data_IF_134974021823
#
_entry.id   IF_134974021823
#
_cell.length_a   1.000
_cell.length_b   1.000
_cell.length_c   1.000
_cell.angle_alpha   90.00
_cell.angle_beta   90.00
_cell.angle_gamma   90.00
#
_symmetry.space_group_name_H-M   'P 1'
#
loop_
_entity.id
_entity.type
_entity.pdbx_description
1 polymer ?
#
# COMPACT_ATOMS: atom_id res chain seq x y z
N UNK A 1 1.92 12.40 21.06
CA UNK A 1 1.36 11.53 20.74
C UNK A 1 0.78 10.48 22.27
N UNK A 2 -0.16 10.00 22.31
CA UNK A 2 -1.02 9.23 23.54
C UNK A 2 -0.97 8.08 23.66
N UNK A 3 0.16 7.37 22.37
CA UNK A 3 0.07 6.45 21.86
C UNK A 3 1.33 5.98 20.82
N UNK A 4 2.32 4.83 20.67
CA UNK A 4 3.06 4.44 19.47
C UNK A 4 2.13 4.58 18.34
N UNK A 5 2.74 5.27 17.11
CA UNK A 5 2.25 4.80 15.84
C UNK A 5 2.45 5.79 14.82
N UNK A 6 1.98 6.31 13.56
CA UNK A 6 2.16 7.22 12.86
C UNK A 6 0.42 7.83 13.16
N UNK A 7 0.30 9.50 12.24
CA UNK A 7 -1.07 9.93 12.22
C UNK A 7 -2.21 9.03 12.11
N UNK A 8 -3.39 9.17 12.67
CA UNK A 8 -4.25 8.10 12.71
C UNK A 8 -5.41 8.81 11.38
N UNK A 9 -5.14 9.70 10.49
CA UNK A 9 -5.80 10.36 9.66
C UNK A 9 -5.04 9.51 8.66
N UNK A 10 -6.40 9.53 6.96
CA UNK A 10 -5.24 8.72 5.73
C UNK A 10 -4.57 9.96 5.13
N UNK A 11 -3.40 10.73 5.90
CA UNK A 11 -2.57 11.41 6.08
C UNK A 11 -1.61 10.05 5.10
N UNK A 12 -0.39 10.61 4.69
CA UNK A 12 0.85 9.62 4.07
C UNK A 12 0.97 8.43 4.41
N UNK A 13 1.04 8.37 5.57
CA UNK A 13 1.42 7.04 6.24
C UNK A 13 0.17 5.95 5.70
N UNK A 14 -0.66 6.54 6.32
CA UNK A 14 -2.02 5.53 6.31
C UNK A 14 -1.97 5.06 4.97
N UNK A 15 -2.53 6.29 4.18
CA UNK A 15 -2.24 6.13 2.16
C UNK A 15 -0.81 5.05 1.66
N UNK A 16 0.08 4.97 2.63
CA UNK A 16 1.49 4.40 1.62
C UNK A 16 0.80 2.85 2.56
N UNK A 17 0.58 2.75 3.64
CA UNK A 17 0.43 1.55 4.05
C UNK A 17 -1.01 0.51 3.78
N UNK A 18 -1.77 1.31 3.28
CA UNK A 18 -3.22 0.58 2.57
C UNK A 18 -2.26 0.65 1.10
N UNK A 19 -1.59 1.58 0.16
CA UNK A 19 -1.05 1.31 -0.78
C UNK A 19 -0.20 0.14 -0.96
N UNK A 20 0.55 -0.52 -0.19
CA UNK A 20 1.64 -1.18 0.07
C UNK A 20 0.83 -2.68 0.15
N UNK A 21 -0.47 -2.75 1.42
CA UNK A 21 -1.01 -3.70 1.07
C UNK A 21 -1.61 -4.40 0.41
N UNK A 22 -2.34 -3.32 -1.42
CA UNK A 22 -2.41 -3.45 -2.58
C UNK A 22 -1.82 -3.83 -3.74
N UNK A 23 -0.67 -3.34 -3.30
CA UNK A 23 0.37 -3.93 -4.14
C UNK A 23 1.32 -4.99 -3.92
N UNK A 24 0.52 -5.93 -2.96
CA UNK A 24 0.90 -7.15 -2.50
C UNK A 24 2.13 -7.30 -1.48
N UNK A 25 2.93 -6.40 -1.01
CA UNK A 25 3.90 -6.54 -0.56
C UNK A 25 3.63 -6.45 1.18
N UNK A 26 3.07 -6.64 1.70
CA UNK A 26 2.83 -6.92 2.93
C UNK A 26 1.73 -8.24 2.92
N UNK A 27 1.43 -8.66 4.15
CA UNK A 27 0.40 -9.04 4.72
C UNK A 27 -1.43 -9.14 4.47
N UNK A 28 -2.10 -9.78 4.16
CA UNK A 28 -3.46 -8.74 3.60
C UNK A 28 -4.03 -8.50 5.21
N UNK A 29 -5.13 -7.14 5.25
CA UNK A 29 -5.15 -6.63 6.94
C UNK A 29 -3.84 -5.58 7.36
N UNK A 30 -2.63 -5.75 7.34
CA UNK A 30 -1.68 -5.26 7.67
C UNK A 30 -1.69 -3.77 8.10
N UNK A 31 -2.19 -3.11 7.27
CA UNK A 31 -2.60 -1.56 7.05
C UNK A 31 -3.20 -1.30 8.09
N UNK A 32 -4.46 -1.71 8.78
CA UNK A 32 -5.29 -1.47 9.31
C UNK A 32 -5.09 -1.94 11.21
N UNK A 33 -4.13 -2.65 11.10
CA UNK A 33 -3.73 -3.02 12.86
C UNK A 33 -2.70 -1.85 13.55
N UNK A 34 -3.70 -1.10 14.45
CA UNK A 34 -3.17 -0.19 15.23
C UNK A 34 -1.72 -1.06 15.80
N UNK A 35 -0.68 0.05 15.85
CA UNK A 35 0.87 -0.25 16.34
C UNK A 35 0.85 -0.72 18.09
N UNK A 36 -0.01 -0.17 18.75
CA UNK A 36 -0.85 -0.87 20.32
C UNK A 36 -1.52 -2.19 20.02
N UNK A 37 -1.68 -2.55 19.01
CA UNK A 37 -2.69 -3.66 19.04
C UNK A 37 -1.69 -5.20 19.22
N UNK A 38 -2.16 -6.00 20.18
CA UNK A 38 -1.35 -7.74 19.89
C UNK A 38 -1.08 -8.30 18.76
N UNK A 39 -1.82 -7.93 17.40
CA UNK A 39 -1.72 -8.36 16.85
C UNK A 39 -0.66 -7.73 15.49
N UNK A 40 -0.38 -6.76 16.10
CA UNK A 40 0.49 -5.80 15.52
C UNK A 40 2.03 -7.06 15.33
N UNK A 41 2.37 -7.66 16.60
CA UNK A 41 3.38 -8.59 16.78
C UNK A 41 2.99 -9.73 16.16
N UNK A 42 1.87 -10.11 16.44
CA UNK A 42 1.62 -11.60 15.41
C UNK A 42 1.57 -11.06 14.14
N UNK A 43 1.40 -10.73 13.22
CA UNK A 43 1.22 -9.98 12.10
C UNK A 43 3.33 -9.88 11.64
N UNK A 44 3.78 -9.47 12.80
CA UNK A 44 5.32 -8.92 12.37
C UNK A 44 5.89 -10.57 12.16
N UNK A 45 5.50 -11.41 13.33
CA UNK A 45 5.94 -12.72 13.38
C UNK A 45 5.50 -13.93 12.03
N UNK A 46 4.45 -13.43 11.33
CA UNK A 46 3.55 -13.76 10.30
C UNK A 46 4.31 -13.32 9.10
N UNK A 47 4.98 -12.17 9.07
CA UNK A 47 5.92 -11.90 7.88
C UNK A 47 6.69 -12.24 7.94
N UNK A 48 7.73 -12.56 8.69
CA UNK A 48 8.87 -13.68 8.92
C UNK A 48 8.83 -14.98 8.27
N UNK A 49 7.70 -15.70 8.76
CA UNK A 49 7.39 -16.88 8.07
C UNK A 49 7.43 -16.40 6.74
N UNK A 50 6.48 -15.57 6.55
CA UNK A 50 5.74 -15.55 4.87
C UNK A 50 7.15 -15.54 3.98
N UNK A 51 8.09 -14.75 4.37
CA UNK A 51 9.30 -14.37 3.19
C UNK A 51 10.36 -15.55 3.60
N UNK A 52 10.41 -16.33 4.67
CA UNK A 52 10.62 -17.44 3.86
C UNK A 52 10.35 -18.50 3.21
N UNK A 53 8.87 -18.86 3.19
CA UNK A 53 8.07 -18.97 1.81
C UNK A 53 8.55 -18.35 0.54
N UNK A 54 8.73 -17.80 0.98
CA UNK A 54 8.81 -16.57 -0.93
C UNK A 54 9.93 -17.12 -1.42
N UNK A 55 11.01 -17.13 -0.29
CA UNK A 55 12.59 -17.36 -0.83
C UNK A 55 12.43 -18.79 -1.48
N UNK A 56 12.14 -19.64 -0.35
CA UNK A 56 11.69 -21.17 -0.90
C UNK A 56 11.42 -21.59 -2.03
N UNK A 57 10.36 -20.37 -2.81
CA UNK A 57 9.57 -20.46 -3.90
C UNK A 57 9.83 -20.21 -4.88
N UNK A 58 11.39 -19.20 -4.81
CA UNK A 58 11.90 -18.17 -5.80
C UNK A 58 11.13 -16.60 -6.01
N UNK A 59 10.23 -15.98 -5.20
CA UNK A 59 9.16 -15.28 -5.77
C UNK A 59 10.21 -14.26 -5.16
N UNK A 60 10.23 -13.22 -6.36
CA UNK A 60 11.24 -11.82 -5.95
C UNK A 60 9.51 -10.38 -6.41
N UNK A 61 9.94 -9.36 -5.97
CA UNK A 61 8.98 -8.25 -5.73
C UNK A 61 8.99 -7.93 -7.35
N UNK A 62 10.02 -8.13 -8.17
CA UNK A 62 9.23 -8.35 -9.84
C UNK A 62 8.03 -8.95 -9.96
N UNK A 63 7.78 -10.48 -9.40
CA UNK A 63 7.01 -10.95 -9.42
C UNK A 63 5.45 -10.40 -8.81
N UNK A 64 5.82 -9.05 -8.20
CA UNK A 64 4.21 -9.10 -7.23
C UNK A 64 4.04 -7.83 -7.85
N UNK A 65 5.24 -7.06 -8.26
CA UNK A 65 4.77 -5.47 -8.36
C UNK A 65 4.39 -5.31 -9.93
N UNK A 66 3.25 -5.82 -10.64
CA UNK A 66 3.21 -5.78 -12.18
C UNK A 66 1.88 -4.34 -11.85
N UNK A 67 1.77 -3.63 -13.51
CA UNK A 67 1.60 -2.62 -14.08
C UNK A 67 -0.28 -2.44 -13.12
N UNK A 68 -0.71 -3.83 -13.42
CA UNK A 68 -2.10 -4.11 -12.62
C UNK A 68 -1.95 -3.91 -11.33
N UNK A 69 -0.69 -4.11 -10.57
CA UNK A 69 -0.71 -3.87 -8.99
C UNK A 69 -0.61 -2.37 -8.54
N UNK A 70 -0.08 -1.52 -9.65
CA UNK A 70 0.49 -0.37 -9.39
C UNK A 70 -1.03 0.59 -9.56
N UNK A 71 -2.05 -0.03 -10.73
CA UNK A 71 -3.42 0.51 -11.25
C UNK A 71 -4.31 0.11 -9.43
N UNK A 72 -4.30 -0.79 -9.38
CA UNK A 72 -5.19 -1.03 -8.06
C UNK A 72 -4.76 -0.62 -6.54
N UNK A 73 -3.53 -0.34 -6.56
CA UNK A 73 -3.52 0.65 -5.60
C UNK A 73 -3.32 2.21 -5.82
N UNK A 74 -3.37 2.79 -7.02
CA UNK A 74 -3.73 4.10 -7.48
C UNK A 74 -5.06 4.06 -7.35
N UNK A 75 -6.22 3.04 -7.48
CA UNK A 75 -7.73 2.98 -7.47
C UNK A 75 -7.92 3.17 -5.48
N UNK A 76 -7.29 2.57 -5.31
CA UNK A 76 -7.44 2.43 -3.73
C UNK A 76 -7.00 3.51 -2.67
N UNK A 77 -5.78 4.08 -3.33
CA UNK A 77 -5.34 5.40 -2.79
C UNK A 77 -6.27 6.39 -3.24
N UNK A 78 -7.16 6.32 -4.04
CA UNK A 78 -8.52 7.38 -4.68
C UNK A 78 -9.70 6.68 -4.04
N UNK A 79 -9.91 5.67 -3.79
CA UNK A 79 -11.16 5.79 -3.00
C UNK A 79 -11.05 5.90 -1.51
N UNK A 80 -10.16 5.62 -1.09
CA UNK A 80 -9.51 5.83 0.33
C UNK A 80 -9.52 7.51 0.39
N UNK A 81 -9.42 8.49 -0.37
CA UNK A 81 -9.37 10.14 -0.30
C UNK A 81 -7.86 10.25 0.26
N UNK A 82 -7.15 9.33 -0.49
CA UNK A 82 -5.36 9.39 0.46
C UNK A 82 -4.56 10.11 0.22
N UNK A 83 -3.76 10.57 0.58
CA UNK A 83 -2.41 11.80 0.32
C UNK A 83 -2.10 11.92 -1.01
N UNK A 84 -2.13 13.46 -1.93
CA UNK A 84 -1.53 13.67 -2.98
C UNK A 84 -0.03 12.85 -2.79
N UNK A 85 1.11 12.64 -1.74
CA UNK A 85 1.77 12.14 -1.76
C UNK A 85 2.21 10.91 -2.39
N UNK A 86 1.18 10.32 -2.18
CA UNK A 86 1.29 8.82 -2.98
C UNK A 86 1.59 8.65 -4.26
N UNK A 87 0.56 9.99 -4.99
CA UNK A 87 1.12 9.90 -6.51
C UNK A 87 2.91 10.15 -6.57
N UNK A 88 3.70 10.85 -6.22
CA UNK A 88 5.26 10.66 -6.19
C UNK A 88 5.81 9.73 -5.82
N UNK A 89 5.25 9.04 -4.88
CA UNK A 89 5.61 7.73 -4.42
C UNK A 89 5.28 6.47 -4.85
N UNK A 90 4.00 6.04 -5.29
CA UNK A 90 3.84 5.43 -6.65
C UNK A 90 4.67 5.34 -7.56
N UNK A 91 4.82 6.58 -8.57
CA UNK A 91 5.56 6.83 -9.37
C UNK A 91 7.24 6.40 -9.47
N UNK A 92 7.55 6.82 -8.51
CA UNK A 92 8.69 6.67 -7.94
C UNK A 92 9.06 5.01 -7.63
N UNK A 93 8.26 4.54 -6.99
CA UNK A 93 8.27 2.70 -6.52
C UNK A 93 8.49 1.87 -8.32
N UNK A 94 6.95 2.04 -9.32
CA UNK A 94 7.09 2.04 -10.12
C UNK A 94 8.31 2.28 -10.81
N UNK A 95 8.96 3.35 -11.23
CA UNK A 95 9.71 3.29 -11.74
C UNK A 95 11.32 2.28 -11.30
N UNK A 96 11.45 2.21 -10.09
CA UNK A 96 12.32 1.25 -9.48
C UNK A 96 12.20 -0.07 -9.89
N UNK A 97 10.68 -0.44 -9.99
CA UNK A 97 10.60 -1.69 -10.71
C UNK A 97 10.18 -2.31 -12.02
N UNK A 98 10.59 -1.10 -12.89
CA UNK A 98 10.82 -0.94 -14.45
C UNK A 98 8.87 -0.65 -14.53
N UNK A 99 8.03 -0.54 -13.87
CA UNK A 99 6.97 -0.55 -14.56
C UNK A 99 6.65 1.50 -14.73
N UNK A 100 5.85 1.26 -15.96
CA UNK A 100 5.41 2.74 -16.06
C UNK A 100 4.11 2.77 -15.76
N UNK A 101 4.11 4.04 -14.75
CA UNK A 101 2.95 4.89 -14.02
C UNK A 101 3.34 6.37 -14.24
N UNK A 102 2.37 7.11 -14.92
CA UNK A 102 1.94 8.69 -15.15
C UNK A 102 1.18 9.09 -14.32
N UNK A 103 1.37 10.37 -14.58
CA UNK A 103 0.41 11.28 -14.21
C UNK A 103 -1.24 11.32 -15.00
N UNK A 104 -1.03 11.03 -16.00
CA UNK A 104 -2.27 10.87 -16.96
C UNK A 104 -3.13 9.24 -16.56
N UNK A 105 -2.06 8.00 -15.55
CA UNK A 105 -2.57 7.40 -15.58
C UNK A 105 -3.68 7.50 -14.07
N UNK A 106 -3.05 8.39 -13.03
CA UNK A 106 -3.91 9.08 -11.81
C UNK A 106 -4.98 9.45 -12.53
N UNK A 107 -5.16 10.55 -13.52
CA UNK A 107 -6.37 11.16 -14.25
C UNK A 107 -7.59 10.39 -14.50
N UNK A 108 -6.82 9.28 -15.07
CA UNK A 108 -7.92 8.34 -16.03
C UNK A 108 -8.61 7.55 -14.72
N UNK A 109 -8.22 7.23 -13.69
CA UNK A 109 -8.62 6.29 -12.91
C UNK A 109 -8.94 6.96 -12.04
N UNK A 110 -8.98 8.58 -11.72
CA UNK A 110 -9.64 9.31 -10.71
C UNK A 110 -10.97 9.80 -10.90
N UNK A 111 -11.33 9.60 -12.44
CA UNK A 111 -12.38 9.68 -13.09
C UNK A 111 -13.86 8.69 -12.74
N UNK A 112 -13.30 7.35 -12.62
CA UNK A 112 -14.01 6.03 -12.64
C UNK A 112 -14.04 5.86 -11.10
N UNK A 113 -13.27 5.93 -10.18
CA UNK A 113 -12.95 5.58 -8.68
C UNK A 113 -13.85 6.73 -7.71
N UNK A 114 -15.10 6.52 -7.18
CA UNK A 114 -15.24 7.39 -6.13
C UNK A 114 -14.69 7.63 -5.10
N UNK A 115 -14.47 8.11 -4.16
CA UNK A 115 -14.04 8.35 -2.78
C UNK A 115 -15.30 7.48 -1.77
N UNK A 116 -14.71 6.73 -1.25
CA UNK A 116 -15.74 5.84 -0.34
C UNK A 116 -15.47 5.44 1.02
N UNK A 117 -14.31 6.60 1.38
CA UNK A 117 -13.99 6.18 3.23
C UNK A 117 -14.49 7.41 3.29
N UNK A 118 -15.11 7.48 4.93
CA UNK A 118 -15.59 8.75 5.60
C UNK A 118 -13.95 8.71 6.66
N UNK A 119 -13.01 9.22 6.01
CA UNK A 119 -11.80 9.28 6.99
C UNK A 119 -11.19 10.64 7.07
N UNK A 120 -10.72 11.26 7.92
CA UNK A 120 -9.98 12.69 7.72
C UNK A 120 -8.80 12.33 7.69
#
# INVERSE_FOLDING_TARGET
>A
ARSPGHCMTMGTASTLTAAAEVLGVTLPGASSIPAVDSGHERMAAASGLRIVDLVMRQVTLSRILTPEAYEDAVATVLALGGSTNAVIHLIAMAGRSGVKLTLDDFDRIARTVPVLADLR
#
